data_IF_941368523862
#
_entry.id   IF_941368523862
#
_cell.length_a   1.000
_cell.length_b   1.000
_cell.length_c   1.000
_cell.angle_alpha   90.00
_cell.angle_beta   90.00
_cell.angle_gamma   90.00
#
_symmetry.space_group_name_H-M   'P 1'
#
loop_
_entity.id
_entity.type
_entity.pdbx_description
1 polymer ?
#
# COMPACT_ATOMS: atom_id res chain seq x y z
N UNK A 1 0.31 -29.47 17.39
CA UNK A 1 -0.20 -28.21 17.00
C UNK A 1 1.33 -27.49 16.61
N UNK A 2 2.09 -27.31 15.79
CA UNK A 2 3.61 -26.55 15.27
C UNK A 2 3.20 -25.50 15.05
N UNK A 3 3.34 -24.20 15.91
CA UNK A 3 3.21 -22.89 15.33
C UNK A 3 4.57 -22.94 14.56
N UNK A 4 3.61 -23.10 13.54
CA UNK A 4 4.73 -22.27 12.39
C UNK A 4 5.02 -21.19 12.26
N UNK A 5 6.43 -20.78 13.11
CA UNK A 5 6.85 -19.76 13.41
C UNK A 5 7.72 -19.38 12.23
N UNK A 6 7.46 -18.11 11.51
CA UNK A 6 8.13 -17.55 10.59
C UNK A 6 9.60 -17.39 11.21
N UNK A 7 10.54 -17.77 10.93
CA UNK A 7 12.18 -17.74 10.87
C UNK A 7 12.54 -17.07 10.60
N UNK A 8 12.42 -15.97 11.52
CA UNK A 8 13.41 -14.85 11.42
C UNK A 8 14.81 -15.18 11.66
N UNK A 9 15.70 -14.96 11.15
CA UNK A 9 17.46 -15.04 10.98
C UNK A 9 18.14 -14.24 11.77
N UNK A 10 17.99 -13.77 13.27
CA UNK A 10 18.47 -13.04 14.07
C UNK A 10 20.00 -12.37 13.38
N UNK A 11 20.82 -13.30 12.94
CA UNK A 11 22.00 -12.50 12.25
C UNK A 11 22.00 -12.10 11.31
N UNK A 12 20.88 -11.94 10.28
CA UNK A 12 20.61 -11.75 8.79
C UNK A 12 20.11 -9.97 9.54
N UNK A 13 19.29 -10.07 10.50
CA UNK A 13 18.73 -8.67 11.50
C UNK A 13 19.76 -7.90 11.70
N UNK A 14 20.51 -7.97 12.23
CA UNK A 14 21.77 -8.06 13.21
C UNK A 14 22.27 -6.53 11.92
N UNK A 15 22.72 -7.70 10.58
CA UNK A 15 22.94 -7.20 9.43
C UNK A 15 22.61 -5.82 8.71
N UNK A 16 21.07 -6.62 8.52
CA UNK A 16 20.63 -5.41 7.70
C UNK A 16 20.45 -4.47 8.68
N UNK A 17 20.18 -4.20 9.72
CA UNK A 17 20.40 -3.28 10.47
C UNK A 17 21.75 -2.24 10.67
N UNK A 18 22.84 -3.23 11.00
CA UNK A 18 24.02 -2.41 10.30
C UNK A 18 24.52 -2.27 9.15
N UNK A 19 24.02 -2.32 8.31
CA UNK A 19 24.18 -2.17 6.52
C UNK A 19 23.23 -0.55 6.51
N UNK A 20 22.29 -0.64 7.44
CA UNK A 20 21.43 0.42 6.77
C UNK A 20 21.82 1.72 7.78
N UNK A 21 22.43 1.53 8.91
CA UNK A 21 22.89 2.08 9.54
C UNK A 21 24.06 3.48 8.69
N UNK A 22 25.33 1.39 8.44
CA UNK A 22 26.54 2.67 8.00
C UNK A 22 25.89 3.52 6.40
N UNK A 23 24.56 3.01 5.53
CA UNK A 23 24.26 3.76 4.59
C UNK A 23 23.65 5.14 5.41
N UNK A 24 23.31 5.24 6.37
CA UNK A 24 22.45 6.65 6.76
C UNK A 24 23.90 7.39 7.14
N UNK A 25 24.90 7.06 7.59
CA UNK A 25 26.26 7.35 7.91
C UNK A 25 27.19 7.57 6.57
N UNK A 26 27.04 7.42 5.60
CA UNK A 26 27.66 7.86 3.80
C UNK A 26 26.74 9.04 3.49
N UNK A 27 25.80 9.05 3.54
CA UNK A 27 24.59 10.19 3.21
C UNK A 27 24.69 11.42 4.25
N UNK A 28 24.81 11.06 5.59
CA UNK A 28 24.34 12.18 6.36
C UNK A 28 25.78 12.45 7.23
N UNK A 29 26.96 12.10 6.90
CA UNK A 29 28.33 12.03 7.70
C UNK A 29 27.65 12.44 9.11
N UNK A 30 27.04 11.39 9.65
CA UNK A 30 26.91 11.33 10.70
C UNK A 30 27.53 10.92 12.30
N UNK A 31 28.74 11.08 13.14
CA UNK A 31 29.19 10.49 13.47
C UNK A 31 28.43 9.07 14.37
N UNK A 32 27.69 9.67 15.31
CA UNK A 32 26.57 8.74 16.28
C UNK A 32 26.02 7.42 15.64
N UNK A 33 25.49 7.40 13.89
CA UNK A 33 25.49 6.51 13.29
C UNK A 33 26.42 5.35 13.39
N UNK A 34 27.76 5.77 12.84
CA UNK A 34 28.67 5.15 12.87
C UNK A 34 29.30 4.24 14.24
N UNK A 35 29.25 4.67 15.02
CA UNK A 35 29.44 3.87 16.59
C UNK A 35 28.13 3.36 16.93
N UNK A 36 26.88 3.74 16.72
CA UNK A 36 25.43 3.19 16.74
C UNK A 36 26.12 1.17 16.00
N UNK A 37 26.16 1.46 14.52
CA UNK A 37 26.24 0.29 13.95
C UNK A 37 27.47 -0.64 14.12
N UNK A 38 28.80 0.15 14.76
CA UNK A 38 29.91 -0.78 14.94
C UNK A 38 29.62 -1.38 16.67
N UNK A 39 28.75 -0.90 17.06
CA UNK A 39 28.32 -1.23 18.51
C UNK A 39 27.25 -2.62 18.14
N UNK A 40 26.55 -2.22 17.05
CA UNK A 40 25.19 -3.14 16.84
C UNK A 40 25.36 -4.50 15.96
N UNK A 41 26.68 -3.93 15.18
CA UNK A 41 27.02 -5.32 14.52
C UNK A 41 28.40 -6.23 15.15
N UNK A 42 28.94 -5.83 16.37
CA UNK A 42 30.15 -6.48 17.27
C UNK A 42 28.80 -7.04 18.01
N UNK A 43 27.93 -6.62 18.40
CA UNK A 43 27.19 -6.72 19.71
C UNK A 43 26.18 -8.69 19.25
N UNK A 44 25.89 -8.33 17.93
CA UNK A 44 25.39 -9.34 17.15
C UNK A 44 26.48 -10.48 16.59
N UNK A 45 27.56 -10.21 16.58
CA UNK A 45 28.39 -11.34 16.40
C UNK A 45 28.71 -11.92 17.57
N UNK A 46 29.05 -11.15 18.81
CA UNK A 46 29.58 -11.82 20.00
C UNK A 46 28.23 -12.41 20.93
N UNK A 47 26.97 -12.35 20.94
CA UNK A 47 25.79 -12.95 21.60
C UNK A 47 24.45 -13.20 20.56
N UNK A 48 24.26 -14.56 20.57
CA UNK A 48 23.29 -14.87 20.13
C UNK A 48 21.66 -14.33 20.47
N UNK A 49 22.03 -14.08 21.95
CA UNK A 49 21.30 -13.43 22.79
C UNK A 49 20.77 -11.99 22.72
N UNK A 50 21.87 -11.36 22.49
CA UNK A 50 21.51 -10.04 22.01
C UNK A 50 20.92 -9.60 20.24
N UNK A 51 21.61 -10.58 19.53
CA UNK A 51 20.78 -10.78 18.28
C UNK A 51 19.45 -11.20 18.38
N UNK A 52 18.64 -12.17 18.75
CA UNK A 52 16.93 -12.13 19.13
C UNK A 52 16.80 -11.22 19.82
N UNK A 53 16.67 -10.39 20.99
CA UNK A 53 16.14 -9.25 21.41
C UNK A 53 16.18 -8.20 20.40
N UNK A 54 17.47 -7.77 19.55
CA UNK A 54 16.90 -7.04 18.50
C UNK A 54 16.35 -7.30 17.32
N UNK A 55 15.94 -8.40 16.97
CA UNK A 55 15.50 -8.77 16.08
C UNK A 55 13.98 -9.07 16.76
N UNK A 56 13.50 -9.23 17.92
CA UNK A 56 12.36 -9.40 18.34
C UNK A 56 11.69 -7.67 18.35
N UNK A 57 12.68 -6.64 18.74
CA UNK A 57 12.71 -5.04 18.86
C UNK A 57 12.28 -4.70 17.15
N UNK A 58 12.96 -5.65 16.51
CA UNK A 58 13.20 -4.79 15.06
C UNK A 58 11.33 -5.58 14.47
N UNK A 59 11.03 -6.58 15.02
CA UNK A 59 9.82 -7.41 14.30
C UNK A 59 9.00 -6.89 14.51
N UNK A 60 8.74 -5.92 16.20
CA UNK A 60 7.74 -4.99 16.58
C UNK A 60 7.36 -3.93 15.63
N UNK A 61 8.77 -3.45 14.81
CA UNK A 61 8.89 -2.26 14.49
C UNK A 61 8.57 -2.43 13.17
N UNK A 62 8.75 -3.38 12.65
CA UNK A 62 8.05 -3.94 11.19
C UNK A 62 6.63 -4.14 11.14
N UNK A 63 6.57 -4.60 11.92
CA UNK A 63 5.02 -5.43 12.81
C UNK A 63 3.95 -3.84 12.43
N UNK A 64 4.78 -2.60 12.88
CA UNK A 64 3.59 -1.62 13.19
C UNK A 64 3.95 -0.87 11.15
N UNK A 65 5.27 -0.77 11.34
CA UNK A 65 5.02 -0.33 9.96
C UNK A 65 3.94 -1.06 8.39
N UNK A 66 4.31 -1.91 8.89
CA UNK A 66 3.64 -3.02 7.76
C UNK A 66 1.64 -2.74 7.85
N UNK A 67 1.33 -2.13 9.39
CA UNK A 67 -0.19 -1.47 8.61
C UNK A 67 -0.13 -0.36 8.75
N UNK A 68 1.12 0.60 8.63
CA UNK A 68 1.26 2.13 7.72
C UNK A 68 1.23 2.12 6.40
N UNK A 69 1.95 1.18 6.43
CA UNK A 69 2.47 1.28 4.94
C UNK A 69 1.87 1.18 3.42
N UNK A 70 0.98 0.39 3.77
CA UNK A 70 -0.20 -0.50 2.41
C UNK A 70 -1.19 1.32 2.76
N UNK A 71 -1.42 1.55 3.82
CA UNK A 71 -2.35 2.29 4.30
C UNK A 71 -1.73 3.57 3.18
N UNK A 72 -0.42 4.15 3.11
CA UNK A 72 0.58 5.01 2.24
C UNK A 72 0.64 4.73 1.15
N UNK A 73 0.79 3.65 0.68
CA UNK A 73 0.82 3.25 -0.59
C UNK A 73 -0.44 3.29 -1.60
N UNK A 74 -1.46 2.77 -0.87
CA UNK A 74 -3.05 3.16 -0.84
C UNK A 74 -3.29 4.47 -1.67
N UNK A 75 -2.84 5.25 -0.56
CA UNK A 75 -3.35 6.56 -0.73
C UNK A 75 -2.36 7.21 -2.13
N UNK A 76 -1.07 7.31 -2.23
CA UNK A 76 -0.18 7.69 -3.09
C UNK A 76 -1.03 6.79 -4.44
N UNK A 77 -0.76 5.54 -4.84
CA UNK A 77 -1.71 5.16 -5.81
C UNK A 77 -3.00 5.67 -6.12
N UNK A 78 -3.82 5.84 -5.26
CA UNK A 78 -5.10 6.88 -5.34
C UNK A 78 -5.26 8.12 -5.87
N UNK A 79 -4.14 8.97 -4.96
CA UNK A 79 -4.12 10.48 -5.45
C UNK A 79 -3.31 10.55 -7.14
N UNK A 80 -2.34 9.47 -7.40
CA UNK A 80 -1.45 9.58 -8.51
C UNK A 80 -2.12 9.20 -9.74
N UNK A 81 -3.03 8.27 -9.57
CA UNK A 81 -3.58 7.60 -10.53
C UNK A 81 -4.73 7.49 -10.69
N UNK A 82 -5.55 7.24 -9.34
CA UNK A 82 -6.98 6.92 -9.64
C UNK A 82 -8.08 8.55 -9.67
N UNK A 83 -7.35 9.48 -8.88
CA UNK A 83 -7.71 11.11 -8.85
C UNK A 83 -7.93 11.55 -10.35
N UNK A 84 -6.53 11.85 -10.92
CA UNK A 84 -6.71 12.30 -12.36
C UNK A 84 -7.38 11.48 -13.15
N UNK A 85 -7.21 10.44 -13.11
CA UNK A 85 -7.94 9.63 -13.97
C UNK A 85 -9.41 9.78 -13.92
N UNK A 86 -10.14 9.98 -12.48
CA UNK A 86 -11.98 10.64 -12.59
C UNK A 86 -11.61 11.75 -12.31
N UNK A 87 -10.50 12.86 -12.23
CA UNK A 87 -10.58 13.86 -13.01
C UNK A 87 -11.18 14.32 -14.26
N UNK A 88 -10.08 13.22 -15.07
CA UNK A 88 -10.44 13.39 -16.76
C UNK A 88 -11.41 12.78 -17.38
N UNK A 89 -11.99 11.65 -16.53
CA UNK A 89 -13.74 11.39 -16.83
C UNK A 89 -14.70 12.26 -16.82
N UNK A 90 -14.11 12.61 -15.90
CA UNK A 90 -15.32 13.86 -14.82
C UNK A 90 -15.55 14.86 -15.99
N UNK A 91 -14.67 15.13 -16.82
CA UNK A 91 -14.22 16.25 -17.67
C UNK A 91 -14.65 15.90 -19.17
N UNK A 92 -14.25 14.21 -19.36
CA UNK A 92 -14.51 14.33 -21.12
C UNK A 92 -16.19 13.40 -20.71
N UNK A 93 -16.33 12.98 -19.81
CA UNK A 93 -17.37 11.69 -19.86
C UNK A 93 -19.09 13.29 -19.60
N UNK A 94 -19.76 13.06 -20.45
CA UNK A 94 -20.95 13.15 -21.26
C UNK A 94 -21.68 13.37 -20.01
N UNK A 95 -22.85 14.54 -19.80
CA UNK A 95 -23.93 14.30 -18.61
C UNK A 95 -24.12 13.46 -17.98
N UNK A 96 -24.11 13.00 -16.86
CA UNK A 96 -25.12 12.46 -16.20
C UNK A 96 -26.25 11.57 -16.36
N UNK A 97 -25.05 10.10 -16.60
CA UNK A 97 -25.32 8.87 -17.30
C UNK A 97 -26.21 8.23 -16.22
N UNK A 98 -25.62 8.60 -14.86
CA UNK A 98 -26.59 7.84 -13.78
C UNK A 98 -27.61 8.82 -13.54
N UNK A 99 -28.20 9.41 -14.02
CA UNK A 99 -29.19 10.75 -13.81
C UNK A 99 -29.61 11.04 -11.90
N UNK A 100 -28.34 11.18 -11.23
CA UNK A 100 -27.68 11.60 -10.12
C UNK A 100 -28.43 12.53 -9.91
N UNK A 101 -28.73 13.23 -10.55
CA UNK A 101 -29.61 14.98 -10.34
C UNK A 101 -31.16 14.89 -11.06
N UNK A 102 -31.87 14.75 -9.84
CA UNK A 102 -33.56 14.61 -10.02
C UNK A 102 -33.57 16.06 -10.93
N UNK A 103 -33.42 16.26 -12.12
CA UNK A 103 -33.12 17.38 -12.95
C UNK A 103 -34.65 17.25 -13.87
N UNK A 104 -35.24 16.23 -13.66
CA UNK A 104 -36.56 15.44 -14.71
C UNK A 104 -38.04 15.57 -13.91
N UNK A 105 -39.13 15.89 -13.89
CA UNK A 105 -40.30 15.77 -13.28
C UNK A 105 -40.75 14.68 -13.56
N UNK A 106 -40.08 13.75 -14.20
CA UNK A 106 -40.28 12.35 -13.85
C UNK A 106 -39.38 11.49 -13.94
N UNK A 107 -39.54 10.54 -13.48
CA UNK A 107 -38.15 8.90 -13.33
C UNK A 107 -38.77 8.20 -14.83
N UNK A 108 -39.73 8.65 -15.34
CA UNK A 108 -39.82 7.68 -16.52
C UNK A 108 -39.16 8.37 -17.61
N UNK A 109 -38.14 7.39 -18.40
CA UNK A 109 -38.07 8.19 -19.89
C UNK A 109 -38.77 7.51 -21.11
N UNK A 110 -39.45 8.81 -21.26
CA UNK A 110 -40.55 8.35 -23.13
C UNK A 110 -39.22 7.97 -23.86
N UNK A 111 -39.43 6.94 -24.38
CA UNK A 111 -38.82 6.35 -25.41
C UNK A 111 -39.94 5.46 -26.38
N UNK A 112 -40.12 6.66 -27.58
CA UNK A 112 -40.52 6.75 -28.79
C UNK A 112 -39.80 5.71 -29.69
N UNK A 113 -39.91 4.14 -29.39
CA UNK A 113 -39.52 3.58 -30.36
C UNK A 113 -40.44 2.72 -31.56
N UNK A 114 -40.20 2.78 -32.48
CA UNK A 114 -40.86 2.83 -33.44
C UNK A 114 -40.58 0.89 -33.99
N UNK A 115 -41.66 0.38 -33.66
CA UNK A 115 -42.42 -1.23 -33.53
C UNK A 115 -41.66 -1.25 -35.68
N UNK A 116 -40.88 -2.41 -35.46
CA UNK A 116 -40.84 -3.34 -36.62
C UNK A 116 -41.38 -4.51 -36.26
N UNK A 117 -41.84 -5.43 -37.78
CA UNK A 117 -42.36 -6.68 -37.77
C UNK A 117 -41.21 -7.75 -36.72
N UNK A 118 -39.84 -7.40 -37.17
CA UNK A 118 -38.61 -8.47 -36.39
C UNK A 118 -38.19 -7.85 -35.01
N UNK A 119 -39.40 -6.94 -34.31
CA UNK A 119 -39.45 -6.85 -32.77
C UNK A 119 -40.08 -7.51 -32.19
N UNK A 120 -41.00 -8.23 -33.07
CA UNK A 120 -41.78 -9.34 -32.64
C UNK A 120 -41.29 -10.92 -32.44
N UNK A 121 -40.09 -11.00 -33.08
CA UNK A 121 -39.28 -12.33 -32.83
C UNK A 121 -38.94 -12.57 -32.02
N UNK A 122 -38.96 -13.30 -31.39
CA UNK A 122 -39.02 -14.26 -29.83
C UNK A 122 -38.69 -13.15 -28.94
N UNK A 123 -40.38 -12.87 -28.08
CA UNK A 123 -40.54 -11.53 -27.52
C UNK A 123 -39.99 -12.75 -26.05
N UNK A 124 -39.80 -13.65 -25.91
CA UNK A 124 -39.60 -14.14 -24.42
C UNK A 124 -37.84 -14.19 -24.42
#
# INVERSE_FOLDING_TARGET
>A
MTKNKIKSEPTKTVLVITVGLLIVFMVTHWQPALISSMLIGIAGIFSQYLAIKIDFLWMKLTWVLSLIVPNILLSIVFYTMLTPIALLSRVFSKKDELFLKNTSPSLFKEYNKTFDKESFKNPW
#
